data_IF_438159035502
#
_entry.id   IF_438159035502
#
_cell.length_a   1.000
_cell.length_b   1.000
_cell.length_c   1.000
_cell.angle_alpha   90.00
_cell.angle_beta   90.00
_cell.angle_gamma   90.00
#
_symmetry.space_group_name_H-M   'P 1'
#
loop_
_entity.id
_entity.type
_entity.pdbx_description
1 polymer ?
#
# COMPACT_ATOMS: atom_id res chain seq x y z
N UNK A 1 15.79 5.82 -8.25
CA UNK A 1 15.15 6.74 -7.20
C UNK A 1 13.78 7.71 -7.87
N UNK A 2 13.93 8.08 -8.88
CA UNK A 2 12.90 8.66 -9.92
C UNK A 2 11.46 7.55 -9.47
N UNK A 3 11.66 6.50 -9.93
CA UNK A 3 10.12 5.71 -9.67
C UNK A 3 9.73 5.82 -8.56
N UNK A 4 10.55 5.96 -6.86
CA UNK A 4 9.72 5.85 -5.49
C UNK A 4 9.71 7.80 -5.36
N UNK A 5 9.79 8.16 -6.12
CA UNK A 5 9.07 9.40 -5.76
C UNK A 5 7.56 9.66 -6.23
N UNK A 6 7.99 8.98 -7.17
CA UNK A 6 6.46 8.79 -7.87
C UNK A 6 5.50 8.14 -7.32
N UNK A 7 6.14 6.67 -6.63
CA UNK A 7 5.38 6.02 -6.13
C UNK A 7 4.41 6.72 -4.25
N UNK A 8 5.60 7.51 -4.42
CA UNK A 8 5.56 8.16 -2.67
C UNK A 8 4.12 9.64 -3.40
N UNK A 9 4.55 10.26 -4.37
CA UNK A 9 3.40 11.05 -5.12
C UNK A 9 2.03 10.40 -4.74
N UNK A 10 1.69 8.66 -5.17
CA UNK A 10 0.16 8.19 -5.51
C UNK A 10 0.06 8.20 -4.45
N UNK A 11 0.71 7.35 -3.02
CA UNK A 11 0.67 7.14 -2.20
C UNK A 11 0.04 7.87 -0.96
N UNK A 12 0.22 9.05 -1.32
CA UNK A 12 0.16 10.58 -0.59
C UNK A 12 -1.50 10.43 -1.02
N UNK A 13 -1.65 10.00 -2.27
CA UNK A 13 -3.32 10.00 -2.55
C UNK A 13 -4.28 9.35 -1.71
N UNK A 14 -3.84 8.24 -1.23
CA UNK A 14 -3.88 7.45 -0.35
C UNK A 14 -3.93 7.56 1.34
N UNK A 15 -3.63 8.23 1.76
CA UNK A 15 -3.40 8.26 3.28
C UNK A 15 -5.24 8.62 3.45
N UNK A 16 -5.19 7.46 4.75
CA UNK A 16 -7.34 8.08 5.32
C UNK A 16 -7.82 7.19 4.50
N UNK A 17 -7.63 6.90 2.91
CA UNK A 17 -8.45 6.12 2.21
C UNK A 17 -8.34 4.47 2.44
N UNK A 18 -7.13 4.07 2.57
CA UNK A 18 -7.02 2.93 2.79
C UNK A 18 -5.71 2.92 4.11
N UNK A 19 -5.59 1.15 4.63
CA UNK A 19 -4.49 0.78 5.13
C UNK A 19 -3.40 0.79 4.33
N UNK A 20 -2.49 1.46 4.78
CA UNK A 20 -1.17 0.97 4.29
C UNK A 20 0.12 0.29 5.30
N UNK A 21 0.73 -0.53 4.18
CA UNK A 21 1.91 -1.56 5.14
C UNK A 21 3.49 -1.17 4.46
N UNK A 22 4.31 -0.76 4.64
CA UNK A 22 5.20 -1.27 3.71
C UNK A 22 6.39 -2.75 4.63
N UNK A 23 6.80 -3.72 3.74
CA UNK A 23 7.67 -4.79 3.69
C UNK A 23 9.04 -4.67 3.53
N UNK A 24 9.90 -4.46 4.61
CA UNK A 24 11.38 -4.41 4.39
C UNK A 24 11.92 -6.00 4.09
N UNK A 25 13.56 -5.81 4.05
CA UNK A 25 13.92 -7.31 3.96
C UNK A 25 13.50 -8.06 6.27
N UNK A 26 13.67 -6.70 6.64
CA UNK A 26 14.20 -7.32 8.34
C UNK A 26 12.67 -6.87 8.50
N UNK A 27 11.69 -6.08 8.70
CA UNK A 27 10.53 -5.73 9.74
C UNK A 27 9.40 -5.52 8.34
N UNK A 28 7.71 -5.15 9.12
CA UNK A 28 6.96 -4.91 8.60
C UNK A 28 5.77 -3.74 9.30
N UNK A 29 6.37 -2.60 8.98
CA UNK A 29 5.61 -1.45 9.04
C UNK A 29 4.49 -0.76 8.90
N UNK A 30 3.57 -0.62 9.81
CA UNK A 30 2.14 0.03 8.90
C UNK A 30 2.34 1.56 9.49
N UNK A 31 2.08 2.02 8.35
CA UNK A 31 1.76 3.79 8.13
C UNK A 31 0.82 4.23 8.18
N UNK A 32 -0.48 4.10 7.98
CA UNK A 32 -2.02 4.34 8.36
C UNK A 32 -2.91 3.60 7.89
N UNK A 33 -3.62 3.91 8.97
CA UNK A 33 -5.55 2.98 8.64
C UNK A 33 -6.27 3.57 8.40
N UNK A 34 -7.57 3.49 8.02
CA UNK A 34 -8.49 3.83 7.30
C UNK A 34 -9.40 4.86 8.27
N UNK A 35 -9.27 5.91 7.64
CA UNK A 35 -10.12 6.95 8.53
C UNK A 35 -11.57 6.74 9.14
N UNK A 36 -12.39 6.53 7.65
CA UNK A 36 -13.99 6.62 7.86
C UNK A 36 -14.28 5.11 7.36
N UNK A 37 -14.87 4.58 8.85
CA UNK A 37 -15.59 3.39 8.71
C UNK A 37 -16.59 3.41 7.32
N UNK A 38 -16.84 2.43 6.11
CA UNK A 38 -18.16 2.53 5.27
C UNK A 38 -19.19 2.05 5.87
N UNK A 39 -20.12 2.82 5.50
CA UNK A 39 -21.45 2.27 5.96
C UNK A 39 -22.30 1.27 5.70
N UNK A 40 -21.77 0.60 4.54
CA UNK A 40 -22.31 -0.69 3.94
C UNK A 40 -22.58 -1.95 4.30
N UNK A 41 -23.52 -1.95 5.58
CA UNK A 41 -23.71 -3.57 5.56
C UNK A 41 -23.00 -4.69 5.37
N UNK A 42 -22.56 -4.92 4.11
CA UNK A 42 -22.03 -6.35 3.77
C UNK A 42 -20.65 -5.65 3.86
N UNK A 43 -19.90 -4.46 3.70
CA UNK A 43 -18.59 -4.65 3.11
C UNK A 43 -17.56 -5.37 4.55
N UNK A 44 -16.46 -5.92 4.02
CA UNK A 44 -15.42 -6.49 4.77
C UNK A 44 -14.12 -6.33 4.92
N UNK A 45 -14.21 -5.61 6.29
CA UNK A 45 -12.88 -4.93 6.63
C UNK A 45 -12.59 -5.50 7.46
N UNK A 46 -11.15 -5.06 8.24
CA UNK A 46 -11.14 -5.83 9.75
C UNK A 46 -11.25 -4.25 10.59
N UNK A 47 -11.33 -4.20 11.95
CA UNK A 47 -11.92 -3.38 12.57
C UNK A 47 -9.90 -2.48 12.94
N UNK A 48 -9.45 -3.34 12.73
CA UNK A 48 -7.77 -2.91 13.18
C UNK A 48 -7.27 -2.09 12.58
N UNK A 49 -8.27 -1.40 11.52
CA UNK A 49 -7.58 -0.92 10.02
C UNK A 49 -8.29 0.89 10.69
N UNK A 50 -9.17 0.89 11.78
CA UNK A 50 -9.90 2.17 12.17
C UNK A 50 -9.33 2.52 13.21
N UNK A 51 -8.26 1.67 14.22
CA UNK A 51 -7.73 1.94 14.94
C UNK A 51 -6.33 1.68 14.93
N UNK A 52 -5.87 2.04 13.59
CA UNK A 52 -4.22 2.02 13.57
C UNK A 52 -3.87 3.70 13.25
N UNK A 53 -2.66 3.55 14.44
CA UNK A 53 -2.71 5.11 14.63
C UNK A 53 -1.79 5.30 13.10
N UNK A 54 -2.27 6.99 12.73
CA UNK A 54 -2.04 7.47 11.80
C UNK A 54 -0.28 7.91 11.79
N UNK A 55 0.81 7.42 10.95
CA UNK A 55 1.82 7.86 11.22
C UNK A 55 2.75 7.93 10.03
N UNK A 56 1.77 8.05 9.01
CA UNK A 56 2.31 8.06 7.15
C UNK A 56 3.24 9.53 6.99
N UNK A 57 2.74 10.33 7.77
CA UNK A 57 3.73 11.67 7.44
C UNK A 57 5.02 11.58 8.07
N UNK A 58 5.23 11.08 9.36
CA UNK A 58 6.65 10.44 10.08
C UNK A 58 7.55 9.45 9.29
N UNK A 59 6.55 8.44 8.61
CA UNK A 59 7.61 7.01 7.71
C UNK A 59 7.27 6.82 6.76
N UNK A 60 6.51 8.13 5.64
CA UNK A 60 6.28 8.08 4.28
C UNK A 60 7.58 8.03 3.26
N UNK A 61 8.69 8.76 4.15
CA UNK A 61 10.20 8.73 3.53
C UNK A 61 10.85 7.73 3.23
N UNK A 62 10.81 6.33 4.79
CA UNK A 62 11.08 5.50 3.96
C UNK A 62 10.45 4.99 2.94
N UNK A 63 9.54 4.92 1.49
CA UNK A 63 9.16 4.63 0.42
C UNK A 63 10.55 5.00 -0.13
N UNK A 64 11.28 6.19 -0.10
CA UNK A 64 12.29 6.46 -1.00
C UNK A 64 13.71 5.90 -0.46
N UNK A 65 13.59 6.28 1.47
CA UNK A 65 15.20 5.98 1.59
C UNK A 65 15.57 4.54 1.71
N UNK A 66 14.77 3.64 1.85
CA UNK A 66 14.69 2.25 2.51
C UNK A 66 14.92 1.74 1.33
N UNK A 67 16.57 1.29 1.06
CA UNK A 67 16.85 -0.10 0.11
C UNK A 67 15.95 -1.29 -0.01
N UNK A 68 16.15 -1.76 0.98
CA UNK A 68 15.20 -2.98 1.45
C UNK A 68 13.98 -3.04 0.99
N UNK A 69 13.30 -2.01 0.96
CA UNK A 69 11.89 -2.18 0.68
C UNK A 69 11.27 -2.91 -0.40
N UNK A 70 10.60 -4.10 -0.09
CA UNK A 70 10.29 -4.88 -0.72
C UNK A 70 8.64 -5.08 -1.43
N UNK A 71 7.89 -4.47 -0.56
CA UNK A 71 6.87 -4.24 -1.18
C UNK A 71 5.98 -3.49 -0.11
N UNK A 72 4.61 -2.46 -1.27
CA UNK A 72 3.59 -1.59 -0.55
C UNK A 72 2.48 -2.50 -0.41
N UNK A 73 1.66 -2.75 0.96
CA UNK A 73 0.29 -3.38 0.52
C UNK A 73 -0.53 -2.47 0.88
N UNK A 74 -1.88 -2.20 0.18
CA UNK A 74 -2.83 -1.29 0.59
C UNK A 74 -4.28 -2.45 0.85
N UNK A 75 -4.74 -1.67 2.14
CA UNK A 75 -6.14 -2.50 2.20
C UNK A 75 -6.79 -1.56 2.10
N UNK A 76 -8.15 -2.01 1.39
CA UNK A 76 -9.15 -1.15 1.02
C UNK A 76 -10.04 -1.96 0.93
N UNK A 77 -11.52 -1.33 0.59
CA UNK A 77 -12.62 -2.45 0.50
C UNK A 77 -12.20 -2.47 -1.09
N UNK A 78 -13.24 -3.66 -1.52
CA UNK A 78 -13.05 -4.05 -2.75
C UNK A 78 -13.72 -3.15 -4.12
N UNK A 79 -14.81 -2.00 -3.57
CA UNK A 79 -15.15 -1.01 -4.51
C UNK A 79 -13.30 0.35 -4.62
N UNK A 80 -12.40 0.14 -3.90
CA UNK A 80 -11.47 1.25 -3.83
C UNK A 80 -10.13 0.39 -4.98
N UNK A 81 -10.35 -0.55 -4.88
CA UNK A 81 -9.34 -1.13 -5.53
C UNK A 81 -8.73 -1.16 -6.56
N UNK A 82 -9.79 -0.93 -8.02
CA UNK A 82 -9.65 -0.47 -9.26
C UNK A 82 -8.98 1.03 -9.05
N UNK A 83 -9.24 1.42 -8.25
CA UNK A 83 -8.61 2.80 -8.71
C UNK A 83 -7.32 2.83 -7.76
N UNK A 84 -7.54 2.40 -6.79
CA UNK A 84 -5.51 2.05 -6.06
C UNK A 84 -4.78 1.52 -7.27
N UNK A 85 -5.61 -0.02 -8.19
CA UNK A 85 -4.62 -0.25 -8.88
C UNK A 85 -4.39 0.58 -10.03
N UNK A 86 -5.55 1.49 -10.35
CA UNK A 86 -4.84 2.39 -11.72
C UNK A 86 -3.93 3.82 -11.33
N UNK A 87 -3.76 3.65 -10.09
CA UNK A 87 -2.76 5.00 -10.10
C UNK A 87 -1.51 4.52 -9.97
N UNK A 88 -0.72 2.87 -10.14
CA UNK A 88 0.42 2.36 -10.48
C UNK A 88 0.44 1.72 -11.52
N UNK A 89 -0.87 1.36 -12.30
CA UNK A 89 -0.54 0.60 -13.54
C UNK A 89 0.23 0.83 -14.74
N UNK A 90 0.84 2.14 -14.71
CA UNK A 90 2.10 2.91 -15.57
C UNK A 90 2.93 3.03 -14.80
N UNK A 91 3.21 2.55 -14.10
CA UNK A 91 4.70 3.23 -13.21
C UNK A 91 5.72 1.90 -13.87
N UNK A 92 6.56 2.22 -14.70
CA UNK A 92 7.79 1.22 -15.59
C UNK A 92 8.53 0.32 -14.09
N UNK A 93 8.68 -0.94 -14.22
CA UNK A 93 9.05 -1.90 -13.25
C UNK A 93 8.38 -2.10 -11.92
N UNK A 94 6.47 -1.72 -11.66
CA UNK A 94 6.23 -2.63 -10.82
C UNK A 94 5.31 -3.24 -11.33
N UNK A 95 5.43 -4.47 -10.13
CA UNK A 95 4.09 -5.32 -10.65
C UNK A 95 3.22 -4.90 -9.15
N UNK A 96 2.48 -5.40 -9.90
CA UNK A 96 0.80 -4.94 -9.17
C UNK A 96 0.13 -6.55 -8.80
N UNK A 97 -0.09 -6.75 -7.26
CA UNK A 97 -0.72 -7.96 -6.95
C UNK A 97 -1.70 -8.22 -6.28
N UNK A 98 -3.28 -8.56 -6.22
CA UNK A 98 -4.18 -8.86 -5.96
C UNK A 98 -3.94 -9.88 -4.71
N UNK A 99 -3.59 -10.32 -3.82
CA UNK A 99 -3.42 -11.17 -2.88
C UNK A 99 -4.53 -11.48 -2.21
N UNK A 100 -5.58 -10.91 -2.12
CA UNK A 100 -6.57 -10.81 -1.34
C UNK A 100 -7.87 -9.69 -1.92
N UNK A 101 -9.07 -10.31 -1.69
CA UNK A 101 -10.07 -8.89 -2.13
C UNK A 101 -9.95 -7.75 -1.41
N UNK A 102 -9.52 -7.67 -0.03
CA UNK A 102 -9.65 -6.20 0.01
C UNK A 102 -7.76 -5.68 0.47
N UNK A 103 -6.88 -6.65 -0.20
CA UNK A 103 -5.28 -6.64 -0.10
C UNK A 103 -5.21 -6.20 -1.44
N UNK A 104 -4.75 -5.35 -2.21
CA UNK A 104 -3.26 -4.98 -3.32
C UNK A 104 -1.81 -4.94 -3.05
N UNK A 105 -0.94 -5.10 -3.84
CA UNK A 105 0.68 -5.01 -3.15
C UNK A 105 1.16 -4.58 -4.50
N UNK A 106 2.19 -3.75 -3.83
CA UNK A 106 2.73 -3.34 -5.44
C UNK A 106 4.18 -3.76 -4.99
N UNK A 107 5.12 -4.14 -6.08
CA UNK A 107 6.46 -4.50 -5.51
C UNK A 107 7.52 -4.12 -7.07
N UNK A 108 8.66 -4.40 -6.94
CA UNK A 108 9.14 -4.08 -7.71
C UNK A 108 9.22 -5.09 -8.69
N UNK A 109 9.68 -5.32 -10.15
CA UNK A 109 9.14 -6.62 -11.01
C UNK A 109 10.53 -7.19 -10.45
N UNK A 110 11.48 -6.78 -10.49
CA UNK A 110 13.25 -7.63 -10.72
C UNK A 110 13.18 -8.32 -8.64
N UNK A 111 12.35 -7.61 -7.80
CA UNK A 111 12.55 -8.53 -6.78
C UNK A 111 11.73 -10.12 -6.70
N UNK A 112 10.44 -9.83 -7.88
CA UNK A 112 9.63 -10.96 -7.69
C UNK A 112 10.43 -11.92 -8.45
N UNK A 113 11.35 -12.03 -9.52
CA UNK A 113 11.85 -13.03 -9.93
C UNK A 113 12.46 -14.48 -9.70
N UNK A 114 13.35 -13.79 -8.00
CA UNK A 114 14.26 -14.65 -7.44
C UNK A 114 13.67 -15.49 -6.53
N UNK A 115 12.00 -15.60 -6.44
CA UNK A 115 11.32 -16.40 -6.08
C UNK A 115 10.65 -18.21 -6.82
N UNK A 116 11.70 -18.08 -7.61
CA UNK A 116 11.10 -19.42 -8.46
C UNK A 116 11.92 -20.13 -8.41
#
# INVERSE_FOLDING_TARGET
MEVRKILLEKIDLLEGICGIKIATANDRLTLSGIEEKHKIENSFMFDFWYDVKNQYKELRNLIVEEKTLNNIAFYSYEENMEYIRSLFQNIPGIKILRTAHIVLKIMNEEVSKKLV
#
